data_IF_734273777256
#
_entry.id   IF_734273777256
#
_cell.length_a   1.000
_cell.length_b   1.000
_cell.length_c   1.000
_cell.angle_alpha   90.00
_cell.angle_beta   90.00
_cell.angle_gamma   90.00
#
_symmetry.space_group_name_H-M   'P 1'
#
loop_
_entity.id
_entity.type
_entity.pdbx_description
1 polymer ?
#
# COMPACT_ATOMS: atom_id res chain seq x y z
N UNK A 1 -6.38 0.56 -0.57
CA UNK A 1 -6.60 1.03 1.49
C UNK A 1 -7.05 0.21 2.10
N UNK A 2 -6.09 0.12 3.35
CA UNK A 2 -6.65 -1.12 4.59
C UNK A 2 -7.36 -0.03 5.19
N UNK A 3 -8.89 -0.74 5.55
CA UNK A 3 -9.31 -0.34 7.05
C UNK A 3 -8.94 -0.77 7.81
N UNK A 4 -8.66 -0.14 9.00
CA UNK A 4 -8.48 -0.86 10.62
C UNK A 4 -9.50 -0.43 11.38
N UNK A 5 -10.17 -1.43 12.69
CA UNK A 5 -10.93 -0.95 13.30
C UNK A 5 -10.22 -1.10 14.93
N UNK A 6 -9.67 -0.53 15.30
CA UNK A 6 -9.01 -0.54 16.75
C UNK A 6 -9.91 -0.05 18.19
N UNK A 7 -10.30 -0.86 19.19
CA UNK A 7 -10.93 -0.73 20.41
C UNK A 7 -10.17 -1.58 21.59
N UNK A 8 -10.05 -0.44 22.84
CA UNK A 8 -8.96 -0.90 24.22
C UNK A 8 -8.98 0.34 25.06
N UNK A 9 -7.65 0.04 25.79
CA UNK A 9 -7.51 0.67 26.93
C UNK A 9 -6.90 2.60 25.87
N UNK A 10 -7.61 3.39 26.65
CA UNK A 10 -7.25 4.88 26.05
C UNK A 10 -5.45 5.40 25.91
N UNK A 11 -4.95 4.57 26.96
CA UNK A 11 -3.26 4.72 26.58
C UNK A 11 -2.62 4.07 25.54
N UNK A 12 -3.52 2.05 25.78
CA UNK A 12 -3.03 1.61 24.50
C UNK A 12 -3.45 1.74 23.12
N UNK A 13 -4.86 2.13 22.78
CA UNK A 13 -4.59 3.36 21.55
C UNK A 13 -3.79 4.29 21.43
N UNK A 14 -3.69 5.11 22.13
CA UNK A 14 -2.77 6.56 21.77
C UNK A 14 -1.39 5.98 21.70
N UNK A 15 -0.94 5.00 22.08
CA UNK A 15 0.62 4.03 21.54
C UNK A 15 0.66 3.58 20.72
N UNK A 16 -0.64 2.90 19.95
CA UNK A 16 -0.84 2.33 18.81
C UNK A 16 -0.99 3.16 17.78
N UNK A 17 -1.86 4.09 18.11
CA UNK A 17 -2.16 5.02 17.10
C UNK A 17 -0.51 6.07 16.69
N UNK A 18 0.13 6.61 18.03
CA UNK A 18 1.35 7.03 17.35
C UNK A 18 2.27 5.96 17.33
N UNK A 19 2.83 4.91 17.12
CA UNK A 19 3.37 3.59 16.19
C UNK A 19 3.15 3.63 14.83
N UNK A 20 1.79 3.63 14.54
CA UNK A 20 1.38 3.15 13.21
C UNK A 20 1.63 5.29 12.42
N UNK A 21 1.18 6.11 12.76
CA UNK A 21 1.11 7.03 12.23
C UNK A 21 3.24 6.92 12.10
N UNK A 22 4.29 7.30 13.43
CA UNK A 22 5.49 7.31 12.75
C UNK A 22 5.92 6.46 11.66
N UNK A 23 5.66 5.34 11.51
CA UNK A 23 5.81 4.52 10.40
C UNK A 23 5.53 5.50 8.63
N UNK A 24 7.15 5.68 7.80
CA UNK A 24 6.89 6.42 6.84
C UNK A 24 6.33 5.55 5.57
N UNK A 25 6.25 4.24 5.50
CA UNK A 25 5.83 3.23 4.77
C UNK A 25 4.21 3.59 4.58
N UNK A 26 3.65 4.08 5.44
CA UNK A 26 1.90 4.06 5.77
C UNK A 26 1.47 5.99 5.92
N UNK A 27 0.80 6.34 4.63
CA UNK A 27 -0.09 7.42 4.87
C UNK A 27 -1.25 7.04 6.05
N UNK A 28 -1.52 7.30 6.92
CA UNK A 28 -2.27 7.33 8.07
C UNK A 28 -3.42 8.07 7.79
N UNK A 29 -4.59 7.93 7.88
CA UNK A 29 -5.95 8.79 7.99
C UNK A 29 -6.66 8.58 8.96
N UNK A 30 -6.81 9.05 10.42
CA UNK A 30 -7.63 8.77 11.58
C UNK A 30 -9.10 8.84 11.55
N UNK A 31 -9.85 9.03 11.72
CA UNK A 31 -11.27 9.25 11.55
C UNK A 31 -11.86 8.76 13.41
N UNK A 32 -11.65 9.96 14.27
CA UNK A 32 -12.41 9.49 15.72
C UNK A 32 -13.92 9.44 15.60
N UNK A 33 -13.77 8.32 15.55
CA UNK A 33 -15.08 8.27 16.37
C UNK A 33 -16.14 8.36 17.80
N UNK A 34 -16.68 9.71 17.64
CA UNK A 34 -17.16 10.23 19.12
C UNK A 34 -18.13 9.35 19.52
N UNK A 35 -18.33 8.35 20.22
CA UNK A 35 -19.01 7.73 20.78
C UNK A 35 -18.80 7.45 22.26
N UNK A 36 -18.60 8.32 23.15
CA UNK A 36 -18.61 8.29 24.82
C UNK A 36 -19.95 7.70 24.98
N UNK A 37 -20.34 6.54 25.14
CA UNK A 37 -21.04 6.28 25.93
C UNK A 37 -20.60 6.37 27.26
N UNK A 38 -21.21 7.23 28.29
CA UNK A 38 -20.98 7.38 29.58
C UNK A 38 -21.00 6.08 30.33
N UNK A 39 -19.45 5.13 30.96
CA UNK A 39 -19.09 4.46 31.84
C UNK A 39 -18.47 3.18 30.74
N UNK A 40 -18.18 3.21 29.42
CA UNK A 40 -16.63 3.17 28.95
C UNK A 40 -15.79 3.87 29.08
N UNK A 41 -14.70 2.90 29.88
CA UNK A 41 -13.08 3.27 29.62
C UNK A 41 -12.83 3.04 28.87
N UNK A 42 -13.24 2.05 27.06
CA UNK A 42 -12.55 1.56 26.06
C UNK A 42 -13.11 2.79 25.23
N UNK A 43 -11.21 2.85 24.21
CA UNK A 43 -11.79 3.92 23.60
C UNK A 43 -11.70 3.16 21.78
N UNK A 44 -12.62 3.58 20.96
CA UNK A 44 -12.49 3.30 19.67
C UNK A 44 -11.48 4.54 18.30
N UNK A 45 -10.75 3.73 17.51
CA UNK A 45 -10.67 4.68 16.48
C UNK A 45 -10.45 3.74 14.79
N UNK A 46 -11.16 4.27 14.40
CA UNK A 46 -10.75 3.81 13.02
C UNK A 46 -9.47 4.16 11.97
N UNK A 47 -8.93 3.49 11.62
CA UNK A 47 -7.91 4.23 10.43
C UNK A 47 -7.83 3.46 9.54
N UNK A 48 -7.39 4.60 8.30
CA UNK A 48 -7.19 3.95 6.90
C UNK A 48 -5.93 4.26 6.36
N UNK A 49 -5.40 2.91 6.29
CA UNK A 49 -3.99 3.00 6.01
C UNK A 49 -3.78 2.78 4.59
N UNK A 50 -2.72 3.93 4.00
CA UNK A 50 -2.45 3.28 2.32
C UNK A 50 -0.63 3.41 2.58
N UNK A 51 -0.70 2.21 2.02
CA UNK A 51 1.07 1.89 2.09
C UNK A 51 1.65 2.38 0.39
N UNK A 52 2.75 3.45 1.58
CA UNK A 52 3.37 4.05 0.39
C UNK A 52 5.26 3.93 0.79
N UNK A 53 5.06 3.04 -0.59
CA UNK A 53 6.56 2.62 -0.33
C UNK A 53 7.50 3.43 -0.38
N UNK A 54 8.55 3.66 0.38
CA UNK A 54 9.62 4.67 0.83
C UNK A 54 10.60 4.40 -0.62
N UNK A 55 10.61 3.42 -1.69
CA UNK A 55 11.14 3.23 -2.55
C UNK A 55 10.31 2.93 -3.82
N UNK A 56 10.14 3.09 -4.64
CA UNK A 56 9.79 2.69 -5.75
C UNK A 56 10.80 2.18 -6.69
N UNK A 57 10.03 0.74 -7.00
CA UNK A 57 11.57 0.08 -8.05
C UNK A 57 10.85 0.07 -9.42
N UNK A 58 11.33 1.04 -10.82
CA UNK A 58 10.94 1.27 -11.74
C UNK A 58 11.62 -0.52 -12.13
N UNK A 59 10.67 -0.85 -13.38
CA UNK A 59 10.93 -2.10 -13.93
C UNK A 59 10.43 -1.53 -15.62
N UNK A 60 11.22 -1.95 -16.49
CA UNK A 60 11.01 -1.76 -17.90
C UNK A 60 10.99 -2.81 -18.62
N UNK A 61 9.61 -3.33 -19.43
CA UNK A 61 9.55 -4.80 -20.30
C UNK A 61 10.17 -4.17 -21.77
N UNK A 62 10.60 -4.58 -22.08
CA UNK A 62 11.10 -4.24 -23.57
C UNK A 62 10.92 -5.84 -24.74
N UNK A 63 9.48 -5.12 -24.79
CA UNK A 63 8.87 -6.49 -26.16
C UNK A 63 9.24 -6.55 -27.88
N UNK A 64 10.06 -7.51 -28.35
CA UNK A 64 10.81 -7.18 -29.86
C UNK A 64 9.29 -7.77 -30.65
N UNK A 65 9.21 -7.19 -32.06
CA UNK A 65 8.08 -7.55 -32.85
C UNK A 65 8.93 -8.38 -33.58
N UNK A 66 8.24 -9.68 -34.06
CA UNK A 66 8.81 -10.03 -35.15
C UNK A 66 9.36 -9.37 -36.38
N UNK A 67 9.00 -7.90 -36.80
CA UNK A 67 9.31 -6.81 -37.17
C UNK A 67 10.56 -6.71 -36.74
N UNK A 68 10.90 -6.58 -36.10
CA UNK A 68 12.28 -5.86 -35.34
C UNK A 68 11.92 -4.52 -34.37
N UNK A 69 10.68 -4.45 -34.44
CA UNK A 69 9.87 -3.21 -33.69
C UNK A 69 10.65 -3.44 -32.46
N UNK A 70 10.72 -2.28 -31.07
CA UNK A 70 10.57 -2.75 -29.90
C UNK A 70 9.61 -1.68 -29.25
N UNK A 71 8.63 -2.21 -28.55
CA UNK A 71 7.58 -1.68 -27.36
C UNK A 71 7.86 -1.66 -25.81
N UNK A 72 8.46 -0.39 -25.34
CA UNK A 72 8.48 -0.53 -24.20
C UNK A 72 7.31 -0.49 -23.00
N UNK A 73 7.05 -0.77 -21.93
CA UNK A 73 6.05 -1.30 -20.80
C UNK A 73 6.84 -0.76 -19.80
N UNK A 74 6.32 0.41 -19.29
CA UNK A 74 7.23 1.04 -18.17
C UNK A 74 6.26 0.67 -17.34
N UNK A 75 6.70 -0.24 -15.71
CA UNK A 75 5.82 -0.15 -14.88
C UNK A 75 7.17 0.10 -13.35
N UNK A 76 6.01 0.50 -12.39
CA UNK A 76 6.42 1.11 -10.94
C UNK A 76 5.72 -0.50 -10.33
N UNK A 77 6.34 -0.66 -8.75
CA UNK A 77 6.40 -1.29 -8.23
C UNK A 77 6.77 -2.80 -9.05
N UNK A 78 6.94 -3.28 -10.02
CA UNK A 78 7.59 -4.08 -10.96
C UNK A 78 8.03 -5.30 -9.89
N UNK A 79 7.30 -6.43 -10.77
CA UNK A 79 7.75 -7.50 -10.10
C UNK A 79 7.52 -9.05 -10.95
N UNK A 80 8.61 -9.60 -11.48
CA UNK A 80 9.00 -10.56 -12.26
C UNK A 80 9.49 -11.45 -11.36
N UNK A 81 8.40 -13.06 -11.32
CA UNK A 81 8.21 -14.23 -10.70
C UNK A 81 8.55 -15.13 -12.10
N UNK A 82 9.65 -16.27 -12.14
CA UNK A 82 9.69 -17.36 -12.84
C UNK A 82 8.68 -18.46 -12.01
N UNK A 83 8.03 -18.96 -12.63
CA UNK A 83 6.96 -20.19 -12.51
C UNK A 83 7.77 -21.78 -13.28
N UNK A 84 7.27 -22.73 -13.12
CA UNK A 84 7.52 -23.75 -13.48
C UNK A 84 7.16 -23.59 -14.85
N UNK A 85 7.78 -24.68 -16.07
CA UNK A 85 7.75 -24.58 -16.97
C UNK A 85 7.72 -23.93 -18.37
N UNK A 86 8.77 -22.75 -17.78
CA UNK A 86 9.24 -21.26 -18.38
C UNK A 86 8.50 -20.49 -18.49
N UNK A 87 7.26 -20.11 -17.62
CA UNK A 87 6.63 -19.35 -17.57
C UNK A 87 7.00 -18.33 -16.76
N UNK A 88 7.33 -16.86 -17.29
CA UNK A 88 7.76 -15.81 -16.34
C UNK A 88 6.25 -15.03 -16.43
N UNK A 89 5.84 -14.62 -14.96
CA UNK A 89 4.48 -13.50 -14.65
C UNK A 89 5.45 -12.16 -14.33
N UNK A 90 5.25 -11.66 -15.26
CA UNK A 90 5.40 -9.97 -14.84
C UNK A 90 4.00 -9.31 -14.65
N UNK A 91 4.41 -8.32 -13.26
CA UNK A 91 3.24 -7.28 -12.98
C UNK A 91 4.03 -5.99 -12.40
N UNK A 92 3.02 -4.98 -12.04
CA UNK A 92 2.96 -3.86 -11.89
C UNK A 92 1.89 -3.18 -12.20
N UNK A 93 2.40 -1.48 -11.50
CA UNK A 93 1.71 -0.70 -11.53
C UNK A 93 1.88 0.02 -13.41
N UNK A 94 0.84 0.40 -14.08
CA UNK A 94 1.43 0.76 -15.53
C UNK A 94 1.59 2.06 -14.84
N UNK A 95 2.67 3.32 -14.93
CA UNK A 95 3.11 5.00 -15.07
C UNK A 95 2.94 5.06 -16.60
N UNK A 96 1.84 5.28 -17.08
CA UNK A 96 1.67 6.55 -18.42
C UNK A 96 2.11 7.98 -17.81
N UNK A 97 3.18 8.13 -18.89
CA UNK A 97 3.97 9.36 -18.50
C UNK A 97 3.32 10.40 -19.53
N UNK A 98 2.17 10.30 -20.24
CA UNK A 98 1.40 11.11 -21.58
C UNK A 98 0.17 11.62 -20.73
N UNK A 99 0.14 11.11 -19.67
CA UNK A 99 -1.13 11.81 -18.52
C UNK A 99 -2.64 12.09 -19.71
#
# INVERSE_FOLDING_TARGET
MLRLQVSGDPHEIYHFRNDLQSQPQYGVQLEARRYLLPGFNEKEITAYVNYVPKERKPMTVTLKTLEGKEVQINLLDGVAVEMDQGITYISGKVFDIFG
#
